data_IF_928290866476
#
_entry.id   IF_928290866476
#
_cell.length_a   1.000
_cell.length_b   1.000
_cell.length_c   1.000
_cell.angle_alpha   90.00
_cell.angle_beta   90.00
_cell.angle_gamma   90.00
#
_symmetry.space_group_name_H-M   'P 1'
#
loop_
_entity.id
_entity.type
_entity.pdbx_description
1 polymer ?
#
# COMPACT_ATOMS: atom_id res chain seq x y z
N UNK A 1 23.20 -7.33 -9.00
CA UNK A 1 24.47 -6.37 -9.33
C UNK A 1 23.86 -5.41 -8.01
N UNK A 2 23.89 -5.13 -6.77
CA UNK A 2 23.70 -4.19 -5.89
C UNK A 2 24.91 -3.29 -6.36
N UNK A 3 25.28 -2.49 -7.18
CA UNK A 3 25.88 -1.17 -7.08
C UNK A 3 25.44 0.15 -5.51
N UNK A 4 26.30 -0.24 -4.73
CA UNK A 4 26.00 0.95 -3.43
C UNK A 4 26.36 2.15 -4.02
N UNK A 5 25.22 2.92 -4.07
CA UNK A 5 25.81 4.08 -4.89
C UNK A 5 26.29 4.42 -4.04
N UNK A 6 27.68 5.11 -3.65
CA UNK A 6 27.85 5.73 -2.72
C UNK A 6 27.14 7.08 -2.11
N UNK A 7 26.45 7.27 -1.12
CA UNK A 7 26.51 8.96 -1.30
C UNK A 7 27.54 9.56 -1.40
N UNK A 8 26.73 10.41 -2.48
CA UNK A 8 27.64 12.44 -2.29
C UNK A 8 27.50 12.97 -1.21
N UNK A 9 28.93 13.71 -0.98
CA UNK A 9 29.38 14.43 0.35
C UNK A 9 28.99 15.66 -0.46
N UNK A 10 28.28 16.44 0.47
CA UNK A 10 28.31 17.73 0.14
C UNK A 10 29.56 18.56 0.59
N UNK A 11 30.20 19.06 -0.18
CA UNK A 11 31.47 19.88 0.57
C UNK A 11 31.50 20.46 1.76
N UNK A 12 32.23 21.63 2.11
CA UNK A 12 32.42 22.18 3.36
C UNK A 12 31.68 23.62 2.81
N UNK A 13 31.92 24.20 1.95
CA UNK A 13 31.03 25.49 1.35
C UNK A 13 29.66 25.25 1.40
N UNK A 14 29.28 23.95 0.93
CA UNK A 14 27.30 24.15 0.67
C UNK A 14 27.12 23.96 2.38
N UNK A 15 27.70 23.27 3.01
CA UNK A 15 27.07 23.26 4.36
C UNK A 15 27.14 24.87 5.08
N UNK A 16 28.30 25.37 5.01
CA UNK A 16 28.20 26.92 5.43
C UNK A 16 27.24 27.57 4.65
N UNK A 17 26.89 27.31 3.47
CA UNK A 17 25.48 27.97 2.84
C UNK A 17 24.25 27.73 3.41
N UNK A 18 23.98 26.61 3.90
CA UNK A 18 22.79 25.85 4.07
C UNK A 18 22.64 26.69 5.49
N UNK A 19 23.90 26.25 6.20
CA UNK A 19 23.54 26.55 7.65
C UNK A 19 23.34 28.07 8.13
N UNK A 20 24.25 29.06 6.84
CA UNK A 20 23.91 30.64 7.30
C UNK A 20 22.49 30.83 6.95
N UNK A 21 22.17 30.23 5.78
CA UNK A 21 20.80 30.46 5.13
C UNK A 21 19.35 29.80 5.82
N UNK A 22 19.87 28.93 6.64
CA UNK A 22 18.82 28.32 7.68
C UNK A 22 19.09 29.09 9.24
N UNK A 23 19.98 29.64 9.51
CA UNK A 23 19.89 30.76 10.33
C UNK A 23 19.35 32.73 10.37
N UNK A 24 19.76 32.65 8.95
CA UNK A 24 18.52 33.90 8.72
C UNK A 24 17.18 33.35 8.41
N UNK A 25 16.57 32.21 7.87
CA UNK A 25 15.36 31.91 8.44
C UNK A 25 14.37 31.63 9.55
N UNK A 26 15.41 30.99 10.31
CA UNK A 26 14.75 30.87 11.93
C UNK A 26 15.16 32.76 12.39
N UNK A 27 15.53 33.43 11.90
CA UNK A 27 15.51 34.68 12.59
C UNK A 27 14.82 35.69 12.27
N UNK A 28 14.05 35.69 10.66
CA UNK A 28 13.31 36.01 10.06
C UNK A 28 12.40 35.38 10.55
N UNK A 29 11.85 34.06 11.16
CA UNK A 29 10.79 33.88 11.22
C UNK A 29 9.97 33.70 12.92
N UNK A 30 11.56 33.85 13.38
CA UNK A 30 11.43 34.77 15.19
C UNK A 30 10.64 36.06 15.49
N UNK A 31 11.41 37.18 14.28
CA UNK A 31 10.70 38.68 14.41
C UNK A 31 9.28 38.30 13.89
N UNK A 32 9.10 37.36 12.50
CA UNK A 32 7.48 37.09 12.51
C UNK A 32 6.53 36.97 13.43
N UNK A 33 7.25 36.07 14.06
CA UNK A 33 6.73 35.21 15.51
C UNK A 33 6.05 36.24 16.69
N UNK A 34 7.18 36.95 17.05
CA UNK A 34 7.34 38.23 17.92
C UNK A 34 6.51 39.45 17.17
N UNK A 35 6.21 39.90 15.88
CA UNK A 35 5.41 40.49 15.52
C UNK A 35 3.94 40.24 15.59
N UNK A 36 3.41 38.96 15.23
CA UNK A 36 2.44 38.76 15.83
C UNK A 36 1.54 38.40 16.68
N UNK A 37 2.98 38.26 17.74
CA UNK A 37 2.48 38.42 19.18
C UNK A 37 2.09 40.03 19.65
N UNK A 38 3.16 41.07 19.77
CA UNK A 38 2.76 42.34 19.59
C UNK A 38 1.94 42.98 19.15
N UNK A 39 1.52 42.70 18.09
CA UNK A 39 0.04 43.04 16.80
C UNK A 39 -1.28 42.57 17.77
N UNK A 40 -1.15 41.42 18.22
CA UNK A 40 -2.54 40.54 18.61
C UNK A 40 -2.78 41.23 20.32
N UNK A 41 -1.52 41.21 20.69
CA UNK A 41 -1.45 41.51 22.26
C UNK A 41 -1.68 43.19 22.01
N UNK A 42 -1.65 44.40 21.10
CA UNK A 42 -1.54 45.53 21.51
C UNK A 42 -3.13 45.38 21.19
N UNK A 43 -3.71 44.45 20.11
CA UNK A 43 -4.95 44.62 20.18
C UNK A 43 -6.17 44.05 20.79
N UNK A 44 -5.78 43.37 22.03
CA UNK A 44 -6.57 42.39 22.96
C UNK A 44 -6.36 42.66 23.99
N UNK A 45 -5.11 43.38 24.57
CA UNK A 45 -4.91 43.85 26.16
C UNK A 45 -4.36 42.59 26.95
N UNK A 46 -4.53 40.94 26.22
CA UNK A 46 -4.30 39.67 26.98
C UNK A 46 -3.20 39.00 26.38
N UNK A 47 -2.04 38.57 27.15
CA UNK A 47 -1.04 37.74 26.61
C UNK A 47 -1.29 36.28 26.40
N UNK A 48 -2.27 35.83 27.34
CA UNK A 48 -2.90 34.77 26.99
C UNK A 48 -3.50 34.15 25.43
N UNK A 49 -3.94 35.09 25.28
CA UNK A 49 -5.00 35.09 24.39
C UNK A 49 -4.44 34.90 23.12
N UNK A 50 -2.82 36.31 22.79
CA UNK A 50 -1.85 36.45 22.28
C UNK A 50 -1.21 35.57 21.39
N UNK A 51 -0.14 34.69 22.77
CA UNK A 51 0.01 33.49 22.63
C UNK A 51 -0.81 32.74 22.11
N UNK A 52 -1.81 32.41 22.23
CA UNK A 52 -2.66 31.15 21.63
C UNK A 52 -2.68 31.30 20.48
N UNK A 53 -2.97 32.61 19.99
CA UNK A 53 -3.14 33.09 18.38
C UNK A 53 -1.88 32.99 17.63
N UNK A 54 -0.62 33.25 18.24
CA UNK A 54 0.35 32.80 17.11
C UNK A 54 0.77 31.36 17.63
N UNK A 55 0.55 30.63 19.02
CA UNK A 55 1.22 29.42 18.81
C UNK A 55 -0.31 28.59 18.00
N UNK A 56 -1.47 28.35 17.44
CA UNK A 56 -2.23 28.38 16.61
C UNK A 56 -1.82 28.54 15.16
N UNK A 57 -1.40 29.85 14.89
CA UNK A 57 -1.08 30.29 13.66
C UNK A 57 0.12 29.80 13.22
N UNK A 58 0.85 30.38 14.05
CA UNK A 58 2.38 30.16 13.09
C UNK A 58 3.14 28.96 13.58
N UNK A 59 2.54 28.53 15.24
CA UNK A 59 3.09 26.65 15.58
C UNK A 59 2.43 25.89 14.32
N UNK A 60 1.55 25.80 14.06
CA UNK A 60 0.93 25.04 13.06
C UNK A 60 1.35 25.26 11.64
N UNK A 61 1.98 26.08 11.39
CA UNK A 61 2.86 26.37 9.96
C UNK A 61 4.16 25.78 10.23
N UNK A 62 5.19 26.45 11.71
CA UNK A 62 6.12 25.89 11.61
C UNK A 62 6.05 24.26 11.84
N UNK A 63 4.94 23.58 12.56
CA UNK A 63 4.84 21.91 12.39
C UNK A 63 4.50 21.12 11.16
N UNK A 64 3.95 21.74 10.29
CA UNK A 64 3.60 21.69 8.60
C UNK A 64 5.20 21.98 7.75
N UNK A 65 5.85 22.72 7.92
CA UNK A 65 6.79 23.34 7.73
C UNK A 65 8.15 22.16 8.08
N UNK A 66 8.02 21.62 8.98
CA UNK A 66 8.82 20.91 9.65
C UNK A 66 8.77 19.25 9.42
N UNK A 67 7.31 19.07 8.98
CA UNK A 67 6.77 17.75 8.44
C UNK A 67 7.01 17.55 7.60
N UNK A 68 6.79 18.59 6.28
CA UNK A 68 7.24 18.20 5.12
C UNK A 68 9.27 18.41 5.05
N UNK A 69 9.86 19.41 5.88
CA UNK A 69 11.37 18.67 5.80
C UNK A 69 11.45 17.60 5.97
N UNK A 70 11.20 16.90 7.25
CA UNK A 70 11.65 15.73 7.76
C UNK A 70 11.15 14.60 6.70
N UNK A 71 9.74 14.40 6.33
CA UNK A 71 9.77 13.28 5.28
C UNK A 71 10.37 13.35 3.89
N UNK A 72 10.80 14.81 3.43
CA UNK A 72 11.55 15.12 2.69
C UNK A 72 13.35 14.76 2.72
N UNK A 73 13.91 14.67 3.55
CA UNK A 73 14.93 14.04 4.53
C UNK A 73 15.05 12.79 4.64
N UNK A 74 13.76 12.42 4.95
CA UNK A 74 13.58 10.59 4.80
C UNK A 74 13.28 9.84 3.50
N UNK A 75 13.40 10.79 2.12
CA UNK A 75 12.89 10.42 1.27
C UNK A 75 11.78 9.46 0.85
N UNK A 76 10.67 10.46 1.97
CA UNK A 76 9.71 9.79 1.41
C UNK A 76 9.15 11.31 0.71
N UNK A 77 8.19 11.13 -0.13
CA UNK A 77 6.91 12.42 -0.82
C UNK A 77 6.06 12.95 0.43
N UNK A 78 6.24 14.52 0.28
CA UNK A 78 5.56 14.95 0.30
C UNK A 78 3.94 14.64 0.94
N UNK A 79 3.46 14.73 1.51
CA UNK A 79 1.46 13.88 1.25
C UNK A 79 0.82 15.84 1.07
N UNK A 80 0.10 14.97 0.04
CA UNK A 80 -0.82 16.56 -0.41
C UNK A 80 -1.15 17.48 0.43
N UNK A 81 -1.69 16.84 1.62
CA UNK A 81 -2.40 17.51 2.77
C UNK A 81 -1.78 18.45 3.29
N UNK A 82 -0.51 18.26 3.62
CA UNK A 82 0.42 19.06 4.65
C UNK A 82 0.73 20.34 3.45
N UNK A 83 0.82 20.03 2.37
CA UNK A 83 0.97 21.07 1.45
C UNK A 83 -0.23 21.95 1.43
N UNK A 84 -1.52 21.14 1.56
CA UNK A 84 -2.69 22.41 1.15
C UNK A 84 -2.59 22.93 2.62
N UNK A 85 -2.25 22.57 3.88
CA UNK A 85 -2.04 23.05 5.16
C UNK A 85 -1.76 24.54 4.80
N UNK A 86 -0.10 24.12 4.43
CA UNK A 86 1.47 24.89 4.20
C UNK A 86 0.71 26.23 3.76
N UNK A 87 -0.37 26.04 3.07
CA UNK A 87 -0.87 27.45 2.06
C UNK A 87 -2.12 27.72 2.34
N UNK A 88 -3.25 26.89 2.99
CA UNK A 88 -4.38 27.54 3.28
C UNK A 88 -4.05 28.51 4.39
N UNK A 89 -3.40 28.11 5.62
CA UNK A 89 -3.09 29.24 6.96
C UNK A 89 -3.00 30.80 6.04
N UNK A 90 -1.95 31.12 5.49
CA UNK A 90 -1.47 32.19 4.86
C UNK A 90 -2.19 32.92 4.46
N UNK A 91 -3.22 31.88 3.48
CA UNK A 91 -4.45 32.42 2.28
C UNK A 91 -5.66 32.77 3.20
N UNK A 92 -5.83 32.45 4.39
CA UNK A 92 -6.30 32.76 5.35
C UNK A 92 -5.80 34.45 5.63
N UNK A 93 -4.82 33.92 6.29
CA UNK A 93 -4.00 35.83 7.23
C UNK A 93 -4.38 36.91 5.69
N UNK A 94 -3.92 36.28 4.69
CA UNK A 94 -3.96 37.42 3.62
C UNK A 94 -5.44 37.78 3.50
N UNK A 95 -6.54 37.06 3.37
CA UNK A 95 -7.49 37.64 3.43
C UNK A 95 -8.05 38.19 4.86
N UNK A 96 -7.72 38.23 5.66
CA UNK A 96 -7.43 38.81 7.27
C UNK A 96 -6.81 40.20 6.77
N UNK A 97 -5.80 40.11 6.52
CA UNK A 97 -5.16 41.42 6.43
C UNK A 97 -5.47 42.77 5.53
N UNK A 98 -5.95 41.66 4.36
CA UNK A 98 -6.94 42.54 3.44
C UNK A 98 -8.25 43.60 3.74
N UNK A 99 -9.20 42.75 4.47
CA UNK A 99 -10.23 43.34 5.33
C UNK A 99 -10.52 44.33 6.45
N UNK A 100 -8.90 44.18 6.97
CA UNK A 100 -8.45 45.49 7.90
C UNK A 100 -7.70 46.35 7.73
N UNK A 101 -7.00 46.38 6.25
CA UNK A 101 -6.67 47.43 5.51
C UNK A 101 -6.77 48.50 5.53
N UNK A 102 -6.41 49.90 6.32
CA UNK A 102 -7.24 51.13 5.70
C UNK A 102 -6.69 51.75 4.25
N UNK A 103 -6.07 51.50 3.51
CA UNK A 103 -5.49 51.60 2.40
C UNK A 103 -4.96 50.88 1.15
N UNK A 104 -5.12 51.11 0.34
CA UNK A 104 -4.22 50.22 -0.57
C UNK A 104 -3.19 49.72 -0.49
N UNK A 105 -2.39 50.56 -0.10
CA UNK A 105 -0.54 50.20 0.41
C UNK A 105 -0.65 49.50 1.40
N UNK A 106 -1.79 49.33 2.97
CA UNK A 106 -1.75 48.28 3.49
C UNK A 106 -2.10 47.04 3.40
N UNK A 107 -3.09 47.13 2.26
CA UNK A 107 -4.02 46.05 2.04
C UNK A 107 -2.98 45.18 1.09
N UNK A 108 -2.81 45.81 0.37
CA UNK A 108 -1.06 45.38 -0.50
C UNK A 108 0.06 44.32 0.64
N UNK A 109 0.42 44.93 1.40
CA UNK A 109 1.33 44.20 1.79
C UNK A 109 0.79 43.58 2.98
N UNK A 110 -0.36 43.83 3.66
CA UNK A 110 -0.62 42.87 4.59
C UNK A 110 -1.35 41.64 4.01
N UNK A 111 -1.64 41.85 2.30
CA UNK A 111 -1.91 40.31 1.64
C UNK A 111 -0.98 39.76 0.84
N UNK A 112 0.42 40.09 1.20
CA UNK A 112 1.63 39.27 0.34
C UNK A 112 2.20 38.99 1.49
N UNK A 113 2.62 39.26 2.43
CA UNK A 113 3.46 39.29 3.44
C UNK A 113 3.11 37.94 4.33
N UNK A 114 1.80 37.14 4.54
CA UNK A 114 2.13 36.11 4.81
C UNK A 114 2.15 35.05 3.64
N UNK A 115 2.09 35.41 2.56
CA UNK A 115 2.60 34.50 1.47
C UNK A 115 4.24 34.34 1.07
N UNK A 116 4.53 35.14 1.56
CA UNK A 116 5.84 35.39 1.24
C UNK A 116 6.61 34.07 2.65
N UNK A 117 6.53 33.69 3.41
CA UNK A 117 6.37 32.29 4.42
C UNK A 117 6.03 31.41 3.88
N UNK A 118 4.97 30.85 3.07
CA UNK A 118 5.26 29.55 2.48
C UNK A 118 5.53 29.30 1.64
N UNK A 119 6.13 30.65 0.44
CA UNK A 119 7.14 30.44 -0.52
C UNK A 119 8.61 30.20 0.08
N UNK A 120 8.69 30.65 1.25
CA UNK A 120 10.09 30.41 1.91
C UNK A 120 9.97 28.68 2.67
N UNK A 121 9.03 28.33 2.80
CA UNK A 121 8.81 26.97 3.50
C UNK A 121 9.02 25.96 2.37
N UNK A 122 8.75 26.13 1.12
CA UNK A 122 8.25 25.60 -0.03
C UNK A 122 9.96 25.64 -1.03
N UNK A 123 9.99 26.84 -0.58
CA UNK A 123 11.51 26.91 -1.33
C UNK A 123 12.61 26.21 -0.41
N UNK A 124 12.47 26.47 0.78
CA UNK A 124 13.13 25.12 1.96
C UNK A 124 13.17 23.67 1.78
N UNK A 125 11.62 23.27 1.88
CA UNK A 125 11.72 22.26 0.85
C UNK A 125 11.90 21.63 -0.72
N UNK A 126 12.28 22.52 -1.37
CA UNK A 126 12.56 22.36 -3.12
C UNK A 126 14.49 22.11 -2.45
N UNK A 127 15.28 22.85 -1.66
CA UNK A 127 16.60 23.25 -1.24
C UNK A 127 16.90 21.26 -0.98
N UNK A 128 16.22 20.97 0.76
CA UNK A 128 16.37 19.75 1.00
C UNK A 128 15.87 18.64 -0.07
N UNK A 129 14.69 18.96 -0.58
CA UNK A 129 14.57 17.88 -1.91
C UNK A 129 15.63 17.55 -2.79
N UNK A 130 16.56 18.96 -3.14
CA UNK A 130 17.19 18.63 -4.00
C UNK A 130 18.85 18.10 -3.46
N UNK A 131 18.93 18.37 -1.89
CA UNK A 131 20.27 18.26 -1.16
C UNK A 131 20.09 16.99 -1.12
N UNK A 132 18.82 15.79 -1.02
CA UNK A 132 18.82 14.60 -0.56
C UNK A 132 18.77 13.60 -1.77
N UNK A 133 18.68 14.34 -3.17
CA UNK A 133 18.30 13.67 -4.45
C UNK A 133 20.01 13.57 -4.98
N UNK A 134 21.05 14.69 -4.43
CA UNK A 134 22.21 14.83 -4.66
C UNK A 134 23.03 14.02 -4.24
N UNK A 135 22.72 13.19 -2.55
CA UNK A 135 23.14 12.90 -1.99
C UNK A 135 22.87 11.12 -1.96
N UNK A 136 21.77 10.51 -2.31
CA UNK A 136 20.97 9.34 -2.59
C UNK A 136 20.76 9.10 -4.12
N UNK A 137 21.13 10.07 -5.56
CA UNK A 137 20.72 9.69 -6.08
C UNK A 137 19.09 9.89 -6.84
N UNK A 138 18.25 9.42 -6.22
CA UNK A 138 16.94 9.51 -6.31
C UNK A 138 16.58 10.71 -5.42
N UNK A 139 15.45 10.83 -6.29
CA UNK A 139 14.28 11.65 -5.94
C UNK A 139 12.48 10.58 -5.77
N UNK A 140 12.50 10.80 -4.41
CA UNK A 140 11.20 10.09 -4.04
C UNK A 140 10.19 10.74 -4.54
N UNK A 141 10.02 11.52 -5.10
CA UNK A 141 8.70 12.40 -5.05
C UNK A 141 8.20 12.30 -6.57
N UNK A 142 9.76 12.21 -7.45
CA UNK A 142 9.83 11.44 -9.11
C UNK A 142 9.65 9.97 -9.69
N UNK A 143 10.14 9.12 -8.19
CA UNK A 143 10.01 7.82 -8.16
C UNK A 143 8.28 7.58 -7.96
N UNK A 144 7.69 8.33 -7.01
CA UNK A 144 6.06 8.54 -7.04
C UNK A 144 5.23 8.36 -8.00
N UNK A 145 5.40 9.79 -8.83
CA UNK A 145 5.19 9.85 -10.35
C UNK A 145 5.15 8.70 -11.14
N UNK A 146 6.55 8.60 -11.26
CA UNK A 146 6.59 7.52 -12.29
C UNK A 146 5.61 6.48 -11.70
N UNK A 147 5.77 5.71 -10.46
CA UNK A 147 5.40 4.31 -10.15
C UNK A 147 3.87 4.73 -10.57
N UNK A 148 2.96 5.93 -10.00
CA UNK A 148 1.34 6.28 -10.77
C UNK A 148 1.31 5.96 -11.83
N UNK A 149 2.47 6.30 -12.84
CA UNK A 149 1.84 6.75 -14.14
C UNK A 149 2.06 5.04 -14.99
N UNK A 150 3.23 4.49 -14.36
CA UNK A 150 3.46 3.27 -14.64
C UNK A 150 2.10 2.36 -13.95
N UNK A 151 1.48 2.18 -13.03
CA UNK A 151 0.70 1.66 -12.52
C UNK A 151 -0.92 1.79 -13.46
N UNK A 152 -1.05 3.23 -13.78
CA UNK A 152 -1.93 3.37 -14.62
C UNK A 152 -2.15 3.00 -16.30
N UNK A 153 -0.65 3.06 -16.55
CA UNK A 153 -0.20 2.15 -18.03
C UNK A 153 -0.84 0.70 -17.96
N UNK A 154 -0.52 -0.01 -16.65
CA UNK A 154 -0.85 -1.09 -16.64
C UNK A 154 -2.18 -1.58 -16.25
N UNK A 155 -2.69 -0.62 -15.96
CA UNK A 155 -4.72 -0.91 -15.49
C UNK A 155 -5.18 -0.41 -16.71
N UNK A 156 -5.12 0.22 -17.28
CA UNK A 156 -5.24 0.57 -19.11
C UNK A 156 -5.00 -0.49 -19.88
N UNK A 157 -3.85 -0.61 -20.14
CA UNK A 157 -3.26 -2.12 -20.74
C UNK A 157 -4.10 -3.72 -20.38
N UNK A 158 -4.17 -3.30 -19.41
CA UNK A 158 -4.94 -4.80 -19.20
C UNK A 158 -6.42 -4.00 -19.45
N UNK A 159 -7.45 -3.53 -19.11
CA UNK A 159 -8.79 -3.11 -19.52
C UNK A 159 -8.59 -3.06 -21.49
N UNK A 160 -7.62 -2.37 -21.88
CA UNK A 160 -7.28 -2.80 -22.99
C UNK A 160 -7.73 -4.20 -24.42
N UNK A 161 -7.39 -5.26 -23.36
CA UNK A 161 -6.87 -6.37 -23.37
C UNK A 161 -8.46 -7.59 -22.92
N UNK A 162 -8.83 -6.99 -21.99
CA UNK A 162 -9.89 -8.03 -21.44
C UNK A 162 -11.45 -7.32 -21.63
N UNK A 163 -11.41 -5.89 -21.75
CA UNK A 163 -12.59 -5.46 -21.55
C UNK A 163 -13.50 -6.06 -22.52
N UNK A 164 -14.69 -6.32 -22.27
CA UNK A 164 -16.31 -6.64 -23.13
C UNK A 164 -16.41 -5.96 -24.55
N UNK A 165 -16.61 -4.55 -24.27
CA UNK A 165 -17.03 -3.18 -25.09
C UNK A 165 -15.37 -2.65 -25.51
N UNK A 166 -15.53 -2.97 -27.42
CA UNK A 166 -14.69 -2.90 -27.75
C UNK A 166 -13.94 -0.96 -27.76
N UNK A 167 -15.00 -0.29 -27.56
CA UNK A 167 -15.02 1.07 -27.53
C UNK A 167 -14.27 1.78 -26.43
N UNK A 168 -14.28 0.87 -25.33
CA UNK A 168 -13.58 1.09 -24.29
C UNK A 168 -12.25 0.64 -23.90
N UNK A 169 -12.11 -0.62 -25.08
CA UNK A 169 -10.98 -0.89 -25.33
C UNK A 169 -9.78 0.25 -26.18
N UNK A 170 -10.42 0.60 -27.01
CA UNK A 170 -9.50 1.55 -27.86
C UNK A 170 -9.69 2.37 -27.11
N UNK A 171 -10.36 3.23 -26.24
CA UNK A 171 -9.88 4.46 -25.33
C UNK A 171 -9.33 4.20 -24.31
N UNK A 172 -8.85 3.02 -23.99
CA UNK A 172 -7.90 2.42 -22.77
C UNK A 172 -6.84 2.64 -23.65
N UNK A 173 -6.46 2.10 -25.01
CA UNK A 173 -5.46 1.96 -25.44
C UNK A 173 -4.86 3.16 -25.87
N UNK A 174 -5.50 4.78 -26.02
CA UNK A 174 -5.39 5.68 -26.78
C UNK A 174 -4.97 6.49 -25.37
N UNK A 175 -5.49 6.23 -24.05
CA UNK A 175 -5.27 6.94 -22.86
C UNK A 175 -3.93 5.67 -22.34
N UNK A 176 -3.49 5.03 -22.65
CA UNK A 176 -2.19 4.20 -22.21
C UNK A 176 -0.99 4.69 -23.07
N UNK A 177 -1.16 5.04 -23.96
CA UNK A 177 -0.05 5.81 -24.87
C UNK A 177 -0.03 7.23 -24.29
N UNK A 178 -1.03 7.98 -24.08
CA UNK A 178 -0.86 9.56 -23.63
C UNK A 178 -0.14 9.37 -21.98
N UNK A 179 -0.18 8.45 -21.84
CA UNK A 179 0.60 7.87 -20.29
C UNK A 179 1.85 7.27 -20.67
N UNK A 180 2.05 6.63 -21.23
CA UNK A 180 3.18 6.10 -21.84
C UNK A 180 4.02 7.49 -22.72
N UNK A 181 3.95 8.92 -23.17
CA UNK A 181 4.61 9.77 -23.26
C UNK A 181 4.72 10.60 -22.07
N UNK A 182 4.03 10.40 -20.84
CA UNK A 182 4.60 11.05 -19.77
C UNK A 182 5.48 10.11 -18.78
N UNK A 183 5.70 8.73 -18.82
CA UNK A 183 6.91 7.67 -18.70
C UNK A 183 8.35 8.32 -18.81
N UNK A 184 8.46 8.61 -17.45
CA UNK A 184 10.19 9.04 -17.30
C UNK A 184 10.50 10.61 -17.60
N UNK A 185 9.01 11.83 -17.80
CA UNK A 185 9.26 12.82 -17.98
C UNK A 185 10.04 13.41 -16.90
N UNK A 186 10.90 14.06 -17.10
CA UNK A 186 11.95 14.80 -16.22
C UNK A 186 12.26 13.94 -15.42
N UNK A 187 12.89 12.46 -15.44
CA UNK A 187 13.59 11.60 -15.11
C UNK A 187 14.87 11.18 -15.47
N UNK A 188 16.19 12.45 -14.80
CA UNK A 188 17.41 12.55 -14.97
C UNK A 188 18.56 11.00 -15.08
N UNK A 189 17.88 10.68 -13.81
CA UNK A 189 18.60 9.03 -13.90
C UNK A 189 18.22 8.24 -14.74
N UNK A 190 17.31 7.72 -15.09
CA UNK A 190 16.47 7.36 -16.82
C UNK A 190 16.90 7.90 -17.38
N UNK A 191 17.10 9.02 -17.93
CA UNK A 191 17.82 9.65 -19.22
C UNK A 191 19.54 9.12 -19.21
N UNK A 192 20.22 8.98 -17.78
CA UNK A 192 21.63 8.93 -18.14
C UNK A 192 21.51 7.42 -18.37
N UNK A 193 20.47 6.49 -17.45
CA UNK A 193 20.99 4.84 -17.64
C UNK A 193 20.88 4.87 -19.34
N UNK A 194 19.33 4.99 -19.88
CA UNK A 194 19.56 4.75 -20.90
C UNK A 194 20.31 5.18 -22.17
N UNK A 195 21.18 6.41 -22.10
CA UNK A 195 21.92 6.59 -22.84
C UNK A 195 23.40 5.91 -22.31
N UNK A 196 23.43 5.39 -21.13
CA UNK A 196 24.44 4.61 -20.86
C UNK A 196 24.23 3.03 -21.21
N UNK A 197 23.07 2.42 -21.08
CA UNK A 197 22.48 1.52 -22.13
C UNK A 197 23.14 1.55 -23.77
N UNK A 198 22.44 2.31 -24.14
CA UNK A 198 22.81 2.74 -25.56
C UNK A 198 24.42 3.00 -26.02
N UNK A 199 25.03 3.75 -25.16
CA UNK A 199 26.29 3.66 -25.64
C UNK A 199 27.04 2.03 -25.62
N UNK A 200 26.79 1.02 -24.46
CA UNK A 200 26.50 -0.15 -23.96
C UNK A 200 26.39 -0.60 -25.29
N UNK A 201 25.57 -0.82 -26.28
CA UNK A 201 24.68 -1.44 -27.49
C UNK A 201 25.48 -0.75 -28.81
N UNK A 202 25.46 0.46 -28.71
CA UNK A 202 26.58 1.14 -29.92
C UNK A 202 28.25 0.09 -29.64
N UNK A 203 28.85 0.00 -28.47
CA UNK A 203 30.09 -0.56 -27.97
C UNK A 203 29.89 -1.66 -28.79
N UNK A 204 29.13 -2.75 -28.11
CA UNK A 204 29.26 -4.31 -28.76
C UNK A 204 28.42 -4.22 -30.24
N UNK A 205 28.07 -3.34 -30.52
CA UNK A 205 27.81 -3.72 -32.19
C UNK A 205 28.94 -2.86 -32.74
N UNK A 206 29.69 -2.10 -32.37
CA UNK A 206 30.91 -1.65 -33.23
C UNK A 206 32.29 -2.68 -32.93
N UNK A 207 32.19 -3.51 -31.71
CA UNK A 207 32.99 -4.45 -30.94
C UNK A 207 33.21 -5.70 -32.54
N UNK A 208 31.68 -6.33 -32.27
CA UNK A 208 31.01 -7.36 -33.35
C UNK A 208 31.31 -6.22 -35.02
N UNK A 209 31.76 -5.31 -35.44
CA UNK A 209 31.55 -5.38 -36.55
C UNK A 209 32.89 -5.12 -36.74
N UNK A 210 34.28 -4.88 -35.76
CA UNK A 210 35.46 -5.30 -36.11
C UNK A 210 36.10 -6.40 -35.85
N UNK A 211 35.10 -7.29 -35.30
CA UNK A 211 35.58 -8.53 -35.19
C UNK A 211 35.21 -9.29 -36.70
N UNK A 212 34.41 -8.83 -37.34
CA UNK A 212 34.18 -9.34 -38.91
C UNK A 212 35.14 -9.09 -39.61
N UNK A 213 35.11 -7.34 -39.15
CA UNK A 213 36.12 -7.23 -40.09
C UNK A 213 37.95 -7.66 -39.98
N UNK A 214 38.53 -7.93 -39.32
CA UNK A 214 39.53 -8.34 -39.10
C UNK A 214 39.45 -9.92 -38.65
N UNK A 215 38.67 -10.87 -39.24
CA UNK A 215 38.72 -12.15 -40.09
C UNK A 215 38.91 -12.49 -38.54
N UNK A 216 38.64 -12.06 -37.17
CA UNK A 216 38.62 -12.98 -35.94
C UNK A 216 36.81 -13.41 -36.24
N UNK A 217 36.71 -14.93 -35.84
CA UNK A 217 35.41 -15.30 -35.62
C UNK A 217 35.29 -15.01 -34.48
N UNK A 218 34.22 -14.53 -33.99
CA UNK A 218 33.73 -14.07 -32.52
C UNK A 218 32.84 -14.93 -32.72
N UNK A 219 33.13 -15.81 -31.43
CA UNK A 219 32.83 -16.41 -30.74
C UNK A 219 31.39 -16.62 -30.69
N UNK A 220 30.07 -16.90 -31.63
CA UNK A 220 28.78 -16.56 -31.73
C UNK A 220 28.28 -16.56 -30.09
N UNK A 221 27.46 -15.17 -30.60
CA UNK A 221 27.13 -14.90 -29.02
C UNK A 221 26.01 -16.39 -27.95
N UNK A 222 26.73 -16.96 -27.38
CA UNK A 222 25.49 -17.90 -26.97
C UNK A 222 24.81 -17.81 -26.80
N UNK A 223 23.78 -18.64 -27.55
CA UNK A 223 22.43 -18.09 -28.09
C UNK A 223 22.04 -18.66 -26.31
N UNK A 224 21.40 -17.65 -25.44
CA UNK A 224 20.93 -17.98 -24.26
C UNK A 224 20.62 -19.01 -24.15
N UNK A 225 21.20 -20.11 -23.39
CA UNK A 225 21.27 -21.63 -23.68
C UNK A 225 19.52 -21.75 -23.47
N UNK A 226 18.97 -22.62 -23.99
CA UNK A 226 17.21 -22.66 -23.77
C UNK A 226 17.28 -23.55 -22.20
N UNK A 227 17.19 -22.38 -21.36
CA UNK A 227 16.79 -23.15 -19.68
C UNK A 227 16.13 -24.43 -19.79
N UNK A 228 16.69 -25.49 -20.13
CA UNK A 228 16.17 -26.99 -19.77
C UNK A 228 14.70 -27.06 -19.13
N UNK A 229 13.85 -27.31 -19.35
CA UNK A 229 12.65 -27.25 -18.47
C UNK A 229 13.04 -27.68 -16.42
N UNK A 230 14.35 -28.80 -16.75
CA UNK A 230 14.78 -29.39 -15.96
C UNK A 230 15.51 -27.97 -15.04
N UNK A 231 16.04 -27.09 -15.21
CA UNK A 231 16.95 -26.05 -14.71
C UNK A 231 15.94 -25.16 -14.38
N UNK A 232 15.02 -24.78 -14.78
CA UNK A 232 13.97 -24.19 -13.99
C UNK A 232 13.20 -24.33 -12.91
N UNK A 233 13.16 -26.05 -13.11
CA UNK A 233 12.62 -26.97 -11.61
C UNK A 233 13.30 -27.24 -10.69
N UNK A 234 14.67 -27.46 -11.25
CA UNK A 234 15.77 -27.29 -10.06
C UNK A 234 15.58 -26.20 -9.17
N UNK A 235 15.92 -24.84 -10.06
CA UNK A 235 15.71 -23.55 -9.38
C UNK A 235 14.32 -22.86 -8.23
N UNK A 236 13.40 -23.77 -8.77
CA UNK A 236 12.16 -23.48 -8.09
C UNK A 236 11.85 -24.58 -6.57
N UNK A 237 12.77 -25.73 -6.67
CA UNK A 237 12.64 -26.46 -5.79
C UNK A 237 13.29 -26.04 -4.69
N UNK A 238 14.52 -25.69 -5.13
CA UNK A 238 15.51 -24.83 -4.15
C UNK A 238 15.04 -23.82 -3.16
N UNK A 239 14.15 -23.37 -4.03
CA UNK A 239 13.68 -22.11 -3.43
C UNK A 239 12.53 -22.48 -2.52
N UNK A 240 11.95 -23.93 -2.49
CA UNK A 240 10.71 -24.03 -1.68
C UNK A 240 10.74 -24.93 -0.46
N UNK A 241 9.60 -24.94 0.45
CA UNK A 241 10.15 -26.04 1.38
C UNK A 241 10.13 -27.28 1.02
N UNK A 242 10.98 -28.05 1.63
CA UNK A 242 11.41 -29.80 0.49
C UNK A 242 9.91 -30.57 0.97
N UNK A 243 9.26 -29.87 2.63
CA UNK A 243 8.17 -31.02 2.52
C UNK A 243 6.93 -30.43 1.85
N UNK A 244 6.78 -29.24 1.29
CA UNK A 244 5.51 -28.89 0.16
C UNK A 244 5.90 -29.54 -1.26
N UNK A 245 7.18 -29.59 -1.83
CA UNK A 245 8.12 -30.16 -2.93
C UNK A 245 7.62 -31.41 -3.09
N UNK A 246 7.64 -32.22 -1.77
CA UNK A 246 7.64 -33.98 -1.48
C UNK A 246 5.89 -33.92 -1.78
N UNK A 247 5.45 -33.19 -1.73
CA UNK A 247 3.71 -33.31 -1.64
C UNK A 247 3.34 -32.65 -3.40
N UNK A 248 4.02 -32.23 -3.85
CA UNK A 248 3.80 -31.57 -5.55
C UNK A 248 4.54 -32.96 -5.73
N UNK A 249 5.57 -33.53 -5.52
CA UNK A 249 5.81 -34.83 -6.04
C UNK A 249 5.01 -36.13 -6.41
N UNK A 250 4.36 -36.42 -4.80
CA UNK A 250 3.48 -37.37 -4.70
C UNK A 250 2.60 -37.29 -5.61
N UNK A 251 1.45 -35.71 -5.73
CA UNK A 251 0.28 -35.22 -6.26
C UNK A 251 0.65 -35.87 -8.07
N UNK A 252 2.19 -35.40 -8.17
CA UNK A 252 1.90 -35.59 -9.78
C UNK A 252 2.25 -37.45 -10.05
N UNK A 253 2.69 -37.78 -9.17
CA UNK A 253 2.75 -39.56 -9.46
C UNK A 253 2.94 -40.27 -8.06
N UNK A 254 1.56 -40.50 -7.85
CA UNK A 254 0.55 -41.01 -6.87
C UNK A 254 0.86 -42.13 -6.91
N UNK A 255 1.77 -43.15 -5.35
CA UNK A 255 1.95 -44.59 -5.62
C UNK A 255 3.08 -44.57 -5.56
N UNK A 256 3.95 -43.87 -6.35
CA UNK A 256 5.46 -43.87 -5.91
C UNK A 256 5.87 -44.04 -4.25
N UNK A 257 7.16 -45.63 -4.55
CA UNK A 257 7.54 -46.12 -3.05
C UNK A 257 8.02 -44.45 -2.33
N UNK A 258 8.37 -44.63 -1.29
CA UNK A 258 9.20 -43.14 -0.55
C UNK A 258 10.95 -42.89 -1.62
N UNK A 259 11.64 -44.17 -1.65
CA UNK A 259 12.90 -44.21 -1.47
C UNK A 259 13.18 -43.89 -3.20
N UNK A 260 12.03 -43.77 -4.35
CA UNK A 260 11.87 -43.97 -5.39
C UNK A 260 11.67 -41.96 -5.75
N UNK A 261 10.86 -41.65 -5.25
CA UNK A 261 10.37 -40.45 -4.51
C UNK A 261 11.87 -39.01 -4.43
N UNK A 262 12.56 -39.76 -3.07
CA UNK A 262 13.63 -38.81 -2.91
C UNK A 262 14.65 -39.25 -4.00
N UNK A 263 14.82 -40.72 -4.67
CA UNK A 263 15.82 -40.08 -5.76
C UNK A 263 15.58 -39.34 -6.59
N UNK A 264 14.22 -38.92 -6.81
CA UNK A 264 13.88 -38.29 -8.38
C UNK A 264 13.92 -36.93 -7.57
N UNK A 265 14.05 -36.49 -6.84
CA UNK A 265 14.07 -35.28 -6.08
C UNK A 265 15.33 -34.63 -5.71
N UNK A 266 16.06 -35.73 -5.34
CA UNK A 266 18.10 -35.42 -5.71
C UNK A 266 18.91 -34.95 -6.66
N UNK A 267 17.91 -35.64 -8.06
CA UNK A 267 18.31 -35.25 -9.06
C UNK A 267 17.64 -33.77 -9.26
N UNK A 268 16.63 -33.50 -9.01
CA UNK A 268 16.00 -32.00 -9.32
C UNK A 268 17.30 -31.04 -7.83
N UNK A 269 17.91 -31.48 -7.12
CA UNK A 269 18.61 -30.23 -6.40
C UNK A 269 18.03 -30.36 -5.13
N UNK A 270 16.86 -30.86 -4.84
CA UNK A 270 16.11 -31.15 -3.10
C UNK A 270 16.94 -32.26 -2.62
N UNK A 271 17.68 -31.69 -1.56
CA UNK A 271 18.33 -33.11 -0.67
C UNK A 271 17.12 -33.06 0.47
N UNK A 272 16.87 -34.77 0.46
CA UNK A 272 15.87 -35.51 0.94
C UNK A 272 15.75 -36.85 0.99
N UNK A 273 16.19 -37.90 1.74
CA UNK A 273 16.04 -38.83 2.15
C UNK A 273 14.54 -39.48 2.17
N UNK A 274 14.76 -41.06 2.05
CA UNK A 274 13.41 -41.73 2.08
C UNK A 274 12.56 -41.54 3.46
N UNK A 275 13.11 -41.18 4.54
CA UNK A 275 12.50 -41.35 5.63
C UNK A 275 11.86 -40.15 5.54
N UNK A 276 12.42 -38.96 5.30
CA UNK A 276 11.99 -37.63 5.45
C UNK A 276 10.75 -37.42 4.47
N UNK A 277 11.12 -38.37 3.21
CA UNK A 277 9.78 -38.41 2.21
C UNK A 277 8.41 -38.98 3.15
N UNK A 278 8.70 -40.23 3.30
CA UNK A 278 7.79 -41.30 4.40
C UNK A 278 7.03 -40.25 5.18
N UNK A 279 7.77 -39.26 6.25
CA UNK A 279 7.05 -38.72 7.24
C UNK A 279 6.59 -37.51 6.33
N UNK A 280 6.61 -37.00 5.29
CA UNK A 280 5.84 -36.18 5.40
C UNK A 280 4.70 -36.29 4.34
N UNK A 281 4.66 -37.79 3.92
CA UNK A 281 3.53 -37.98 3.27
C UNK A 281 2.55 -39.05 4.00
N UNK A 282 3.66 -39.39 5.54
CA UNK A 282 2.65 -40.26 6.59
C UNK A 282 2.39 -39.57 7.73
N UNK A 283 3.05 -38.14 8.05
CA UNK A 283 3.27 -38.25 8.98
C UNK A 283 2.06 -37.07 9.25
N UNK A 284 1.06 -36.57 8.48
CA UNK A 284 -0.45 -35.79 8.56
C UNK A 284 -0.50 -35.64 9.96
N UNK A 285 -1.11 -34.48 10.14
CA UNK A 285 -1.75 -34.06 11.94
C UNK A 285 -2.49 -34.78 12.22
N UNK A 286 -2.31 -35.11 13.81
CA UNK A 286 -3.04 -36.13 14.27
C UNK A 286 -4.37 -36.28 14.33
N UNK A 287 -5.57 -36.63 13.45
CA UNK A 287 -6.59 -36.68 13.33
C UNK A 287 -7.32 -37.28 14.75
N UNK A 288 -7.32 -36.62 15.88
CA UNK A 288 -8.07 -36.73 16.95
C UNK A 288 -10.06 -37.23 16.37
N UNK A 289 -9.68 -38.77 16.45
CA UNK A 289 -11.65 -39.11 16.49
C UNK A 289 -12.05 -38.81 17.41
N UNK A 290 -13.18 -38.36 17.49
CA UNK A 290 -13.53 -38.08 18.83
C UNK A 290 -14.36 -39.50 18.90
N UNK A 291 -14.55 -40.35 19.87
CA UNK A 291 -14.89 -41.02 19.79
C UNK A 291 -16.10 -41.10 21.09
N UNK A 292 -17.46 -40.71 20.41
CA UNK A 292 -18.43 -40.76 21.25
C UNK A 292 -19.34 -42.26 21.84
N UNK A 293 -19.44 -42.78 22.74
CA UNK A 293 -19.49 -43.69 23.55
C UNK A 293 -20.56 -44.22 22.86
N UNK A 294 -20.70 -45.40 22.21
CA UNK A 294 -22.18 -46.32 21.96
C UNK A 294 -23.26 -46.06 22.63
N UNK A 295 -24.42 -45.22 22.07
CA UNK A 295 -25.92 -45.40 22.50
C UNK A 295 -26.76 -47.07 22.15
N UNK A 296 -26.66 -47.39 23.14
CA UNK A 296 -26.97 -49.00 22.55
C UNK A 296 -28.10 -48.50 22.18
N UNK A 297 -28.21 -49.32 20.91
CA UNK A 297 -29.20 -49.34 19.82
C UNK A 297 -29.42 -48.80 18.31
N UNK A 298 -27.97 -48.52 17.90
CA UNK A 298 -28.10 -48.22 16.70
C UNK A 298 -27.40 -49.30 15.72
N UNK A 299 -27.91 -49.44 14.89
CA UNK A 299 -27.60 -50.32 13.65
C UNK A 299 -26.89 -49.39 12.73
N UNK A 300 -25.92 -50.25 12.40
CA UNK A 300 -24.56 -49.58 11.20
C UNK A 300 -25.08 -48.88 10.07
N UNK A 301 -24.96 -47.23 10.00
CA UNK A 301 -25.71 -46.72 8.93
C UNK A 301 -24.35 -46.44 8.17
N UNK A 302 -24.43 -46.61 6.83
CA UNK A 302 -23.87 -46.18 5.92
C UNK A 302 -23.29 -44.89 6.13
N UNK A 303 -21.54 -44.29 6.09
CA UNK A 303 -21.81 -42.82 5.76
C UNK A 303 -22.87 -41.61 4.83
N UNK A 304 -23.82 -41.11 5.87
CA UNK A 304 -24.63 -40.21 5.25
C UNK A 304 -23.68 -39.12 5.06
N UNK A 305 -23.46 -38.97 3.74
CA UNK A 305 -22.98 -37.51 3.10
C UNK A 305 -24.40 -36.39 2.98
N UNK A 306 -24.28 -35.74 4.14
CA UNK A 306 -25.24 -34.75 4.64
C UNK A 306 -25.88 -33.83 3.66
N UNK A 307 -26.83 -33.61 3.47
CA UNK A 307 -27.20 -32.67 2.25
C UNK A 307 -25.90 -31.40 1.73
N UNK A 308 -25.63 -31.36 0.83
CA UNK A 308 -25.18 -30.09 0.58
C UNK A 308 -25.38 -28.97 1.41
N UNK A 309 -24.56 -28.04 1.87
CA UNK A 309 -24.78 -27.29 2.92
C UNK A 309 -25.47 -25.66 1.84
N UNK A 310 -26.30 -25.15 1.95
CA UNK A 310 -26.77 -24.34 1.18
C UNK A 310 -25.71 -23.20 1.12
N UNK A 311 -25.81 -22.83 -0.73
CA UNK A 311 -24.54 -22.06 -0.96
C UNK A 311 -24.97 -20.85 -0.08
N UNK A 312 -23.67 -19.94 0.33
CA UNK A 312 -23.87 -18.99 1.15
C UNK A 312 -24.13 -18.09 -0.03
N UNK A 313 -25.59 -16.83 0.77
CA UNK A 313 -25.68 -16.26 0.03
C UNK A 313 -25.72 -14.92 0.09
N UNK A 314 -25.75 -14.12 -0.33
CA UNK A 314 -24.86 -12.28 -0.22
C UNK A 314 -25.78 -11.71 0.92
N UNK A 315 -27.12 -11.78 1.24
CA UNK A 315 -27.67 -11.37 2.51
C UNK A 315 -27.16 -11.86 3.66
N UNK A 316 -26.51 -13.46 3.88
CA UNK A 316 -26.03 -14.49 4.95
C UNK A 316 -23.83 -13.87 5.10
N UNK A 317 -23.82 -13.21 3.94
CA UNK A 317 -22.12 -12.51 4.18
C UNK A 317 -22.29 -11.64 4.31
N UNK A 318 -23.12 -10.88 4.52
CA UNK A 318 -23.57 -8.85 5.28
C UNK A 318 -24.31 -9.38 6.58
N UNK A 319 -25.02 -10.10 6.33
CA UNK A 319 -24.90 -10.50 7.95
C UNK A 319 -24.25 -10.99 9.07
N UNK A 320 -23.33 -11.77 8.23
CA UNK A 320 -22.04 -12.51 9.25
C UNK A 320 -21.27 -11.24 9.82
N UNK A 321 -20.82 -10.36 8.34
CA UNK A 321 -19.91 -9.06 8.68
C UNK A 321 -20.36 -8.95 9.52
N UNK A 322 -21.64 -7.94 9.93
CA UNK A 322 -22.43 -7.08 10.31
C UNK A 322 -22.60 -7.16 11.84
N UNK A 323 -22.55 -8.94 12.26
CA UNK A 323 -22.60 -9.02 13.77
C UNK A 323 -21.08 -9.29 14.23
N UNK A 324 -19.89 -9.27 13.21
CA UNK A 324 -18.74 -9.03 13.44
C UNK A 324 -18.31 -7.52 13.90
N UNK A 325 -18.80 -6.68 13.22
CA UNK A 325 -18.49 -5.16 13.46
C UNK A 325 -19.12 -4.57 14.36
N UNK A 326 -20.12 -5.16 14.79
CA UNK A 326 -21.26 -4.50 15.58
C UNK A 326 -22.42 -3.70 15.04
N UNK A 327 -23.32 -3.56 15.91
CA UNK A 327 -24.54 -2.97 15.17
C UNK A 327 -24.90 -1.42 14.61
N UNK A 328 -23.78 -0.70 15.26
CA UNK A 328 -23.30 0.69 14.76
C UNK A 328 -22.45 0.53 13.74
N UNK A 329 -21.77 -0.41 13.22
CA UNK A 329 -21.13 -0.35 11.95
C UNK A 329 -21.61 0.40 10.57
N UNK A 330 -21.23 1.53 10.41
CA UNK A 330 -21.34 1.86 8.69
C UNK A 330 -21.38 1.21 7.88
N UNK A 331 -22.50 1.35 6.94
CA UNK A 331 -22.63 0.36 6.00
C UNK A 331 -21.23 -0.03 4.92
N UNK A 332 -20.85 1.24 4.29
CA UNK A 332 -19.43 1.23 3.88
C UNK A 332 -18.53 0.35 4.45
N UNK A 333 -18.14 0.34 5.57
CA UNK A 333 -16.95 -0.58 6.77
C UNK A 333 -17.78 -1.86 6.16
N UNK A 334 -18.91 -1.94 6.43
CA UNK A 334 -19.36 -3.67 6.24
C UNK A 334 -19.21 -4.04 4.70
N UNK A 335 -19.75 -3.12 3.66
CA UNK A 335 -18.99 -3.47 1.88
C UNK A 335 -17.60 -3.93 1.88
N UNK A 336 -16.67 -3.06 2.61
CA UNK A 336 -15.94 -3.78 2.85
C UNK A 336 -14.91 -4.52 3.18
N UNK A 337 -15.23 -4.94 4.21
CA UNK A 337 -15.15 -6.30 5.01
C UNK A 337 -15.88 -7.25 4.77
N UNK A 338 -16.82 -7.42 3.81
CA UNK A 338 -17.56 -8.08 3.47
C UNK A 338 -16.75 -8.89 1.78
N UNK A 339 -16.36 -7.67 0.88
CA UNK A 339 -15.47 -8.31 -0.55
C UNK A 339 -13.97 -8.44 0.22
N UNK A 340 -13.44 -8.66 1.34
CA UNK A 340 -12.22 -8.91 2.04
C UNK A 340 -12.11 -10.36 2.36
N UNK A 341 -13.42 -10.38 3.44
CA UNK A 341 -13.87 -11.99 3.89
C UNK A 341 -14.14 -12.70 3.47
N UNK A 342 -15.30 -12.17 2.66
CA UNK A 342 -16.02 -13.74 1.52
C UNK A 342 -15.99 -13.21 -0.27
N UNK A 343 -15.09 -12.22 -0.62
CA UNK A 343 -14.94 -11.96 -1.94
C UNK A 343 -15.90 -11.84 -2.88
N UNK A 344 -17.05 -11.36 -2.29
CA UNK A 344 -18.32 -10.68 -2.52
C UNK A 344 -18.57 -9.43 -2.63
N UNK A 345 -18.58 -8.68 -4.25
CA UNK A 345 -18.94 -7.60 -4.61
C UNK A 345 -20.63 -7.25 -3.93
N UNK A 346 -20.39 -5.92 -2.98
CA UNK A 346 -21.97 -6.07 -2.59
C UNK A 346 -22.57 -3.84 -2.47
N UNK A 347 -23.21 -3.95 -2.93
CA UNK A 347 -23.57 -2.11 -2.87
C UNK A 347 -23.94 -1.87 -1.68
N UNK A 348 -23.39 -0.62 -1.40
CA UNK A 348 -23.98 -0.25 0.34
C UNK A 348 -25.62 -0.10 0.42
N UNK A 349 -26.42 -0.07 -1.03
CA UNK A 349 -27.48 0.25 -0.76
C UNK A 349 -28.52 -1.22 -0.75
N UNK A 350 -27.49 -2.12 -1.04
CA UNK A 350 -28.22 -3.46 -0.80
C UNK A 350 -27.09 -4.05 0.66
N UNK A 351 -26.55 -3.56 1.55
CA UNK A 351 -26.33 -3.86 3.03
C UNK A 351 -26.63 -2.86 3.54
N UNK A 352 -27.68 -1.88 2.99
CA UNK A 352 -28.88 -0.83 4.16
C UNK A 352 -30.09 -2.02 4.20
N UNK A 353 -30.51 -2.38 2.92
CA UNK A 353 -31.88 -3.07 2.81
C UNK A 353 -32.03 -3.97 3.66
N UNK A 354 -30.41 -5.06 4.06
CA UNK A 354 -30.35 -6.00 4.12
C UNK A 354 -31.01 -5.84 5.66
N UNK A 355 -30.02 -5.08 6.23
CA UNK A 355 -29.71 -4.71 7.97
C UNK A 355 -31.75 -3.87 8.03
N UNK A 356 -31.90 -2.77 7.71
CA UNK A 356 -33.11 -2.71 7.79
C UNK A 356 -34.38 -3.85 7.75
N UNK A 357 -34.02 -4.69 6.44
CA UNK A 357 -35.15 -6.42 6.79
C UNK A 357 -34.79 -6.60 7.94
N UNK A 358 -33.11 -6.83 8.91
CA UNK A 358 -32.89 -7.68 10.20
C UNK A 358 -33.35 -6.90 11.41
N UNK A 359 -33.73 -5.49 10.98
CA UNK A 359 -34.01 -4.83 12.94
C UNK A 359 -35.86 -4.61 12.20
N UNK A 360 -36.25 -5.12 10.62
CA UNK A 360 -37.46 -5.29 10.95
C UNK A 360 -37.99 -6.41 11.47
N UNK A 361 -37.46 -7.21 11.33
CA UNK A 361 -38.05 -8.41 11.92
C UNK A 361 -37.42 -8.80 13.23
N UNK A 362 -36.43 -8.39 13.94
CA UNK A 362 -36.13 -8.38 15.13
C UNK A 362 -37.32 -7.48 16.22
N UNK A 363 -37.79 -6.12 15.87
CA UNK A 363 -39.04 -5.48 16.06
C UNK A 363 -39.82 -6.81 16.07
N UNK A 364 -40.81 -7.25 14.69
CA UNK A 364 -41.64 -8.26 14.60
C UNK A 364 -41.40 -9.27 15.62
N UNK A 365 -40.85 -10.23 16.28
CA UNK A 365 -40.00 -11.20 17.19
C UNK A 365 -40.30 -10.72 18.31
N UNK A 366 -39.93 -9.06 19.06
CA UNK A 366 -40.61 -8.84 19.57
C UNK A 366 -41.92 -8.20 20.42
N UNK A 367 -42.76 -8.28 19.51
CA UNK A 367 -44.21 -8.17 19.29
C UNK A 367 -44.97 -9.74 19.38
N UNK A 368 -44.40 -10.31 19.12
CA UNK A 368 -45.31 -12.16 19.35
C UNK A 368 -45.40 -12.61 20.78
N UNK A 369 -46.01 -12.41 21.13
CA UNK A 369 -46.85 -12.79 23.12
C UNK A 369 -46.09 -13.99 23.06
N UNK A 370 -45.11 -13.76 24.10
CA UNK A 370 -44.49 -15.18 24.98
C UNK A 370 -45.17 -16.25 24.66
N UNK A 371 -45.14 -17.41 24.80
CA UNK A 371 -45.96 -18.27 24.68
C UNK A 371 -46.14 -18.39 26.36
N UNK A 372 -47.51 -18.74 26.70
CA UNK A 372 -47.54 -18.82 28.32
C UNK A 372 -46.49 -20.06 28.70
N UNK A 373 -46.36 -19.69 29.55
CA UNK A 373 -45.26 -20.65 30.89
C UNK A 373 -46.66 -22.14 30.86
N UNK A 374 -45.82 -23.09 30.45
CA UNK A 374 -46.81 -24.18 30.20
C UNK A 374 -46.63 -24.88 31.97
N UNK A 375 -47.51 -24.64 32.77
CA UNK A 375 -47.79 -25.43 33.92
C UNK A 375 -47.17 -26.27 34.35
N UNK A 376 -46.61 -27.34 33.51
CA UNK A 376 -46.54 -28.58 33.58
C UNK A 376 -45.07 -28.71 33.89
N UNK A 377 -44.37 -27.54 33.53
CA UNK A 377 -42.74 -27.81 33.77
C UNK A 377 -42.63 -27.59 35.39
N UNK A 378 -42.04 -29.01 35.88
CA UNK A 378 -42.12 -29.02 37.72
C UNK A 378 -41.12 -27.80 38.09
N UNK A 379 -41.42 -27.80 38.88
CA UNK A 379 -40.48 -27.32 40.05
C UNK A 379 -39.88 -28.51 40.95
N UNK A 380 -38.14 -28.91 40.74
CA UNK A 380 -37.35 -29.85 40.96
C UNK A 380 -36.04 -29.30 41.10
N UNK A 381 -35.17 -29.56 42.19
CA UNK A 381 -34.41 -28.82 42.80
C UNK A 381 -34.38 -28.05 44.23
N UNK A 382 -35.30 -28.49 45.15
CA UNK A 382 -34.37 -27.94 46.71
C UNK A 382 -32.97 -28.72 46.65
N UNK A 383 -32.28 -28.39 47.39
CA UNK A 383 -31.45 -28.86 48.52
C UNK A 383 -29.75 -30.26 47.64
N UNK A 384 -28.69 -29.07 47.78
CA UNK A 384 -27.60 -29.52 48.06
C UNK A 384 -27.26 -28.69 49.11
N UNK A 385 -27.23 -29.42 50.46
CA UNK A 385 -26.12 -28.55 51.40
C UNK A 385 -24.53 -28.97 51.21
#
# INVERSE_FOLDING_TARGET
>A
MNALVNPRQLNSWQYAVLGVATALMLAVGAFGGWGTYSNVQAQFHREATAAGVVAAGEGLALVLALTMLCLTMLDQPSPSIVRIGLWLAPVGACATGVMIARNIGEAVVYGITPMAMSGAAEGLGLIARRVNTYRTGIDAEQLRRNADTVQRIAYQQAVAQHHPDETVRDAALRESWKLAEKAGRGDNALGQDLVAVQRQRLRDGADAALSRMYGRSEPAPAAAASRSAQEVLRRRFAEMDPAEVIRIADEAQPGLPPAELAAQLVGYGVVVDAVQVALVLHGGPSTTTVERAPQQGATPVAPQVGPPQPALTKSDAIRDVAVLLGPDAPAKDIVAEVAAKHRIDVEENAVRAVLSRTKRQSADKAKEPRPEPDPRIGQGGEGYN
#
